data_IF_162230008681
#
_entry.id   IF_162230008681
#
_cell.length_a   1.000
_cell.length_b   1.000
_cell.length_c   1.000
_cell.angle_alpha   90.00
_cell.angle_beta   90.00
_cell.angle_gamma   90.00
#
_symmetry.space_group_name_H-M   'P 1'
#
loop_
_entity.id
_entity.type
_entity.pdbx_description
1 polymer ?
#
# COMPACT_ATOMS: atom_id res chain seq x y z
N UNK A 1 20.99 18.89 3.49
CA UNK A 1 22.03 18.19 2.73
C UNK A 1 21.37 17.10 3.28
N UNK A 2 21.23 16.40 1.80
CA UNK A 2 21.87 14.74 1.51
C UNK A 2 21.56 14.84 -0.23
N UNK A 3 22.29 14.48 -0.99
CA UNK A 3 21.78 13.49 -2.11
C UNK A 3 21.38 12.51 -2.13
N UNK A 4 20.30 12.23 -1.54
CA UNK A 4 19.44 10.78 -1.56
C UNK A 4 18.80 10.58 -2.89
N UNK A 5 19.08 8.98 -3.52
CA UNK A 5 18.76 8.93 -4.60
C UNK A 5 17.40 8.43 -4.24
N UNK A 6 16.45 8.95 -5.26
CA UNK A 6 14.76 8.60 -5.75
C UNK A 6 14.25 7.32 -4.87
N UNK A 7 13.48 7.85 -3.46
CA UNK A 7 12.74 6.98 -3.19
C UNK A 7 12.44 5.70 -3.91
N UNK A 8 12.34 4.49 -4.06
CA UNK A 8 11.63 3.58 -5.22
C UNK A 8 10.30 3.52 -5.00
N UNK A 9 9.39 4.25 -4.03
CA UNK A 9 8.20 3.86 -3.61
C UNK A 9 7.82 5.35 -4.64
N UNK A 10 8.19 6.25 -4.75
CA UNK A 10 7.63 7.58 -5.65
C UNK A 10 7.60 7.09 -7.02
N UNK A 11 8.68 6.64 -7.57
CA UNK A 11 9.08 6.08 -8.48
C UNK A 11 8.00 5.23 -8.93
N UNK A 12 7.57 4.29 -8.38
CA UNK A 12 6.52 3.20 -8.93
C UNK A 12 5.27 4.12 -9.36
N UNK A 13 4.46 4.43 -7.82
CA UNK A 13 3.63 5.36 -7.83
C UNK A 13 3.84 6.37 -9.30
N UNK A 14 4.39 6.92 -9.56
CA UNK A 14 4.74 7.72 -10.69
C UNK A 14 4.13 7.06 -12.11
N UNK A 15 5.05 5.50 -12.13
CA UNK A 15 4.60 4.86 -12.92
C UNK A 15 3.49 4.54 -13.34
N UNK A 16 3.03 4.15 -12.16
CA UNK A 16 1.58 3.50 -12.53
C UNK A 16 0.42 5.19 -12.26
N UNK A 17 0.79 5.90 -12.05
CA UNK A 17 0.05 7.04 -12.21
C UNK A 17 0.09 7.75 -13.95
N UNK A 18 0.73 7.16 -14.62
CA UNK A 18 1.26 7.81 -16.13
C UNK A 18 0.48 6.75 -16.91
N UNK A 19 0.17 5.32 -15.81
CA UNK A 19 -0.38 4.52 -17.01
C UNK A 19 -2.09 4.62 -16.67
N UNK A 20 -2.47 5.25 -15.86
CA UNK A 20 -3.97 5.13 -15.32
C UNK A 20 -4.70 6.17 -16.18
N UNK A 21 -5.52 6.34 -17.02
CA UNK A 21 -6.61 7.45 -17.14
C UNK A 21 -7.12 8.38 -15.74
N UNK A 22 -7.66 9.34 -16.48
CA UNK A 22 -8.15 10.14 -15.48
C UNK A 22 -9.25 9.47 -14.90
N UNK A 23 -9.64 9.69 -13.60
CA UNK A 23 -10.82 8.43 -12.78
C UNK A 23 -10.06 7.10 -12.50
N UNK A 24 -9.26 7.02 -12.97
CA UNK A 24 -8.57 5.88 -12.66
C UNK A 24 -8.24 4.98 -11.07
N UNK A 25 -8.62 4.01 -11.06
CA UNK A 25 -9.07 3.69 -9.79
C UNK A 25 -7.84 2.48 -9.62
N UNK A 26 -6.62 2.40 -8.58
CA UNK A 26 -5.71 1.26 -8.24
C UNK A 26 -6.07 1.21 -6.90
N UNK A 27 -5.92 -0.35 -6.09
CA UNK A 27 -6.09 -1.22 -4.76
C UNK A 27 -5.14 -1.47 -4.94
N UNK A 28 -4.21 -1.27 -3.72
CA UNK A 28 -3.00 -1.96 -3.27
C UNK A 28 -3.46 -3.27 -2.29
N UNK A 29 -3.22 -4.41 -2.49
CA UNK A 29 -3.62 -5.22 -1.35
C UNK A 29 -1.85 -5.45 -0.85
N UNK A 30 -2.16 -4.61 0.81
CA UNK A 30 -0.47 -4.72 1.17
C UNK A 30 -0.86 -5.67 2.81
N UNK A 31 -0.05 -5.38 3.39
CA UNK A 31 -0.19 -6.24 5.06
C UNK A 31 0.57 -5.03 5.56
N UNK A 32 -0.05 -5.67 7.20
CA UNK A 32 0.29 -4.96 8.44
C UNK A 32 1.20 -6.46 9.14
N UNK A 33 1.95 -5.94 9.74
CA UNK A 33 3.21 -6.91 10.39
C UNK A 33 3.49 -5.85 12.02
N UNK A 34 3.41 -7.04 12.88
CA UNK A 34 3.76 -6.40 14.12
C UNK A 34 3.65 -4.75 14.06
N UNK A 35 4.48 -4.17 13.39
CA UNK A 35 4.63 -2.51 13.83
C UNK A 35 4.89 -2.14 12.69
N UNK A 36 4.89 -2.35 11.52
CA UNK A 36 4.90 -1.43 10.35
C UNK A 36 3.50 -1.80 9.52
N UNK A 37 2.49 -0.56 9.47
CA UNK A 37 1.71 -0.55 8.62
C UNK A 37 2.22 0.47 7.35
N UNK A 38 1.94 -0.53 6.10
CA UNK A 38 2.30 -0.21 5.03
C UNK A 38 1.56 0.80 4.34
N UNK A 39 0.24 0.46 4.35
CA UNK A 39 -0.86 1.71 3.56
C UNK A 39 -0.22 2.88 4.39
N UNK A 40 -0.10 3.30 5.30
CA UNK A 40 0.53 4.64 6.20
C UNK A 40 1.63 4.77 5.61
N UNK A 41 2.63 3.97 5.46
CA UNK A 41 4.18 4.43 4.71
C UNK A 41 3.73 4.81 3.61
N UNK A 42 3.07 3.98 3.07
CA UNK A 42 3.13 4.50 1.39
C UNK A 42 1.99 5.60 0.84
N UNK A 43 1.07 5.89 1.87
CA UNK A 43 0.22 7.00 1.57
C UNK A 43 0.67 8.66 0.68
N UNK A 44 2.00 9.20 1.85
CA UNK A 44 2.49 9.99 1.60
C UNK A 44 2.72 9.67 0.00
N UNK A 45 3.41 9.18 -0.24
CA UNK A 45 4.61 8.72 -2.06
C UNK A 45 3.77 8.85 -2.55
N UNK A 46 2.28 8.35 -2.43
CA UNK A 46 1.32 8.12 -2.94
C UNK A 46 0.57 9.40 -3.73
N UNK A 47 0.65 10.54 -2.50
CA UNK A 47 -0.11 11.68 -2.60
C UNK A 47 1.06 12.39 -3.58
N UNK A 48 2.44 12.37 -3.36
CA UNK A 48 3.77 13.06 -3.86
C UNK A 48 3.44 12.66 -5.50
N UNK A 49 2.96 11.44 -5.59
CA UNK A 49 3.02 11.04 -7.43
C UNK A 49 1.71 11.27 -7.89
N UNK A 50 0.51 12.19 -7.20
CA UNK A 50 -0.47 12.78 -7.66
C UNK A 50 -2.00 12.11 -7.17
N UNK A 51 -2.10 11.25 -6.21
CA UNK A 51 -3.07 10.27 -6.70
C UNK A 51 -3.74 11.13 -5.35
N UNK A 52 -5.29 11.16 -5.67
CA UNK A 52 -5.77 11.00 -4.06
C UNK A 52 -6.28 9.81 -3.51
N UNK A 53 -5.68 9.67 -2.35
CA UNK A 53 -6.21 8.57 -1.49
C UNK A 53 -7.36 8.56 -1.26
N UNK A 54 -8.15 7.91 -1.01
CA UNK A 54 -9.78 7.48 -0.89
C UNK A 54 -10.22 6.71 0.72
N UNK A 55 -9.41 5.63 0.99
CA UNK A 55 -9.72 5.07 1.68
C UNK A 55 -8.65 4.37 1.90
N UNK A 56 -8.02 3.64 3.56
CA UNK A 56 -7.59 2.81 3.72
C UNK A 56 -8.55 1.28 4.24
N UNK A 57 -8.71 0.68 3.81
CA UNK A 57 -9.17 -0.70 4.76
C UNK A 57 -8.55 -1.55 5.74
N UNK A 58 -9.16 -2.12 6.65
CA UNK A 58 -7.93 -2.98 7.33
C UNK A 58 -8.84 -4.55 7.34
N UNK A 59 -8.32 -5.36 7.24
CA UNK A 59 -8.68 -6.59 7.24
C UNK A 59 -8.31 -7.82 8.60
N UNK A 60 -8.75 -8.01 9.73
CA UNK A 60 -7.88 -8.68 10.81
C UNK A 60 -7.91 -10.22 10.41
N UNK A 61 -6.82 -10.80 10.14
CA UNK A 61 -6.51 -12.26 10.15
C UNK A 61 -5.53 -12.85 11.12
N UNK A 62 -5.39 -12.39 12.08
CA UNK A 62 -4.82 -13.04 13.47
C UNK A 62 -5.77 -13.88 13.73
N UNK A 63 -7.03 -14.40 13.58
CA UNK A 63 -7.48 -15.59 13.66
C UNK A 63 -8.30 -16.78 12.38
N UNK A 64 -7.58 -16.38 12.00
CA UNK A 64 -7.96 -17.47 10.51
C UNK A 64 -7.13 -18.57 10.63
N UNK A 65 -8.18 -19.69 10.45
CA UNK A 65 -8.07 -21.06 10.88
C UNK A 65 -6.32 -21.20 9.76
N UNK A 66 -5.79 -22.22 10.39
CA UNK A 66 -3.78 -22.19 9.83
C UNK A 66 -4.26 -23.25 8.67
N UNK A 67 -5.22 -24.08 8.61
CA UNK A 67 -5.42 -25.18 7.82
C UNK A 67 -4.28 -26.23 7.66
N UNK A 68 -3.45 -26.19 8.96
CA UNK A 68 -2.35 -27.19 9.36
C UNK A 68 -1.16 -26.64 8.36
N UNK A 69 -0.92 -25.16 8.08
CA UNK A 69 0.41 -24.68 8.13
C UNK A 69 0.77 -23.89 9.22
N UNK A 70 2.29 -24.77 9.06
CA UNK A 70 3.20 -24.20 10.05
C UNK A 70 3.65 -22.74 10.10
N UNK A 71 3.67 -21.96 9.05
CA UNK A 71 3.86 -20.66 9.19
C UNK A 71 3.08 -20.15 8.07
N UNK A 72 2.68 -18.99 9.01
CA UNK A 72 1.26 -17.88 7.79
C UNK A 72 2.37 -16.64 7.42
N UNK A 73 3.41 -16.47 8.00
CA UNK A 73 4.45 -15.49 8.35
C UNK A 73 3.56 -14.27 9.05
N UNK A 74 4.56 -13.23 9.09
CA UNK A 74 4.21 -12.11 10.34
C UNK A 74 2.65 -11.12 10.55
N UNK A 75 2.13 -10.93 9.00
CA UNK A 75 0.78 -10.23 8.76
C UNK A 75 -0.25 -10.48 9.42
N UNK A 76 -0.62 -9.85 10.56
CA UNK A 76 -1.98 -10.05 11.11
C UNK A 76 -3.06 -9.19 10.37
N UNK A 77 -2.84 -7.99 9.72
CA UNK A 77 -4.06 -7.16 8.92
C UNK A 77 -3.77 -7.49 7.66
N UNK A 78 -4.50 -7.98 6.66
CA UNK A 78 -4.53 -7.57 5.12
C UNK A 78 -4.78 -5.66 5.52
N UNK A 79 -4.31 -5.34 4.10
CA UNK A 79 -4.92 -3.57 4.21
C UNK A 79 -5.57 -3.88 2.30
N UNK A 80 -5.96 -2.76 2.34
CA UNK A 80 -6.51 -2.21 0.97
C UNK A 80 -6.31 -0.82 1.02
N UNK A 81 -5.44 -0.43 0.29
CA UNK A 81 -5.55 1.00 0.41
C UNK A 81 -5.89 1.69 -1.41
N UNK A 82 -7.31 2.30 -1.47
CA UNK A 82 -7.78 2.96 -2.61
C UNK A 82 -7.13 4.28 -3.09
N UNK A 83 -6.59 4.29 -4.06
CA UNK A 83 -6.18 5.83 -4.91
C UNK A 83 -6.90 5.83 -6.25
N UNK A 84 -7.19 7.19 -6.39
CA UNK A 84 -7.63 7.46 -7.58
C UNK A 84 -6.80 8.94 -8.08
N UNK A 85 -7.02 8.38 -9.64
CA UNK A 85 -6.20 9.23 -10.45
C UNK A 85 -6.76 10.40 -10.64
N UNK A 86 -6.49 11.54 -10.45
CA UNK A 86 -6.98 13.10 -10.24
C UNK A 86 -6.58 14.04 -11.15
#
# INVERSE_FOLDING_TARGET
MSMIGRDIYISIFENIYSMLKPGGIVVFHLGVAHHKDMGKQLEPYARQAGFEVNNLIYEDVRNCEKHGIGDQGSTVKHQYLFLTKC
#
